data_IF_018016938291
#
_entry.id   IF_018016938291
#
_cell.length_a   1.000
_cell.length_b   1.000
_cell.length_c   1.000
_cell.angle_alpha   90.00
_cell.angle_beta   90.00
_cell.angle_gamma   90.00
#
_symmetry.space_group_name_H-M   'P 1'
#
loop_
_entity.id
_entity.type
_entity.pdbx_description
1 polymer ?
#
# COMPACT_ATOMS: atom_id res chain seq x y z
N UNK A 1 -22.78 71.09 -8.83
CA UNK A 1 -22.35 70.37 -7.29
C UNK A 1 -23.08 68.94 -7.23
N UNK A 2 -22.83 67.99 -7.36
CA UNK A 2 -23.65 66.77 -6.85
C UNK A 2 -22.89 66.38 -5.91
N UNK A 3 -23.29 65.83 -4.84
CA UNK A 3 -22.79 65.07 -3.50
C UNK A 3 -23.01 63.53 -4.25
N UNK A 4 -21.91 62.89 -4.14
CA UNK A 4 -21.72 61.35 -4.03
C UNK A 4 -21.90 61.28 -2.72
N UNK A 5 -23.20 61.04 -1.90
CA UNK A 5 -22.94 60.04 -0.77
C UNK A 5 -22.26 58.65 -1.03
N UNK A 6 -21.16 58.59 0.14
CA UNK A 6 -20.32 57.08 -0.08
C UNK A 6 -21.48 56.08 0.49
N UNK A 7 -22.07 55.36 -0.37
CA UNK A 7 -22.82 54.09 0.83
C UNK A 7 -22.01 53.11 1.48
N UNK A 8 -21.63 53.17 2.39
CA UNK A 8 -21.17 52.63 3.72
C UNK A 8 -21.43 50.95 3.34
N UNK A 9 -20.53 49.39 3.18
CA UNK A 9 -21.16 48.43 3.46
C UNK A 9 -22.20 48.32 4.80
N UNK A 10 -23.04 48.48 4.49
CA UNK A 10 -24.40 47.70 5.22
C UNK A 10 -24.16 46.15 6.00
N UNK A 11 -23.76 46.02 4.97
CA UNK A 11 -24.07 44.01 5.47
C UNK A 11 -22.87 43.62 6.02
N UNK A 12 -21.86 44.32 6.41
CA UNK A 12 -20.16 44.14 6.94
C UNK A 12 -20.94 43.99 8.47
N UNK A 13 -21.62 44.99 8.60
CA UNK A 13 -21.56 45.28 10.18
C UNK A 13 -22.79 44.69 10.63
N UNK A 14 -23.77 44.44 10.03
CA UNK A 14 -25.09 43.42 10.38
C UNK A 14 -24.63 41.63 10.55
N UNK A 15 -23.34 41.31 9.90
CA UNK A 15 -23.06 40.14 10.17
C UNK A 15 -21.86 39.80 10.87
N UNK A 16 -20.96 40.90 11.59
CA UNK A 16 -20.19 41.17 12.43
C UNK A 16 -21.27 41.50 14.10
N UNK A 17 -21.99 42.30 14.03
CA UNK A 17 -22.74 41.88 14.91
C UNK A 17 -23.72 40.57 15.41
N UNK A 18 -23.90 40.13 14.30
CA UNK A 18 -24.96 38.64 14.82
C UNK A 18 -24.08 37.34 15.19
N UNK A 19 -22.33 37.68 14.44
CA UNK A 19 -21.73 36.76 15.02
C UNK A 19 -20.74 36.74 16.85
N UNK A 20 -20.74 38.07 16.43
CA UNK A 20 -20.79 38.48 18.21
C UNK A 20 -21.78 38.31 19.12
N UNK A 21 -22.81 38.27 18.94
CA UNK A 21 -24.15 37.70 19.63
C UNK A 21 -24.18 36.27 19.84
N UNK A 22 -23.61 35.26 18.76
CA UNK A 22 -23.49 34.19 18.60
C UNK A 22 -23.03 33.47 19.15
N UNK A 23 -21.56 34.12 19.21
CA UNK A 23 -20.37 33.80 20.76
C UNK A 23 -20.34 33.89 21.51
N UNK A 24 -21.08 35.18 21.91
CA UNK A 24 -21.53 35.72 23.12
C UNK A 24 -22.84 34.82 23.78
N UNK A 25 -23.59 34.31 23.64
CA UNK A 25 -24.48 33.46 23.84
C UNK A 25 -24.46 32.06 24.24
N UNK A 26 -23.10 31.60 22.86
CA UNK A 26 -22.63 30.07 23.68
C UNK A 26 -21.20 30.09 23.80
N UNK A 27 -20.74 31.14 24.67
CA UNK A 27 -19.63 31.16 24.78
C UNK A 27 -19.08 30.03 25.68
N UNK A 28 -20.04 29.81 26.73
CA UNK A 28 -19.70 28.37 27.37
C UNK A 28 -19.03 26.84 26.96
N UNK A 29 -20.47 26.61 25.78
CA UNK A 29 -20.38 25.38 24.86
C UNK A 29 -19.13 25.71 23.51
N UNK A 30 -18.60 26.83 23.47
CA UNK A 30 -17.55 27.02 22.62
C UNK A 30 -16.32 26.63 23.21
N UNK A 31 -16.34 27.11 24.28
CA UNK A 31 -15.10 26.90 25.32
C UNK A 31 -14.64 25.29 26.15
N UNK A 32 -16.19 24.82 25.77
CA UNK A 32 -16.62 23.53 25.99
C UNK A 32 -15.54 22.28 25.02
N UNK A 33 -16.38 23.16 23.39
CA UNK A 33 -15.58 22.39 22.55
C UNK A 33 -14.21 22.27 22.45
N UNK A 34 -13.55 23.80 22.48
CA UNK A 34 -11.78 24.17 22.07
C UNK A 34 -11.14 23.35 23.43
N UNK A 35 -11.51 23.30 24.44
CA UNK A 35 -11.17 22.58 25.41
C UNK A 35 -10.80 20.63 25.21
N UNK A 36 -12.42 20.39 24.48
CA UNK A 36 -12.54 18.76 24.25
C UNK A 36 -11.14 18.69 23.10
N UNK A 37 -11.59 19.64 22.22
CA UNK A 37 -10.50 19.11 21.46
C UNK A 37 -8.82 19.17 21.37
N UNK A 38 -8.51 20.17 22.78
CA UNK A 38 -7.15 20.52 23.15
C UNK A 38 -6.97 19.26 23.97
N UNK A 39 -8.25 18.56 24.49
CA UNK A 39 -7.80 17.23 25.65
C UNK A 39 -7.21 16.07 24.50
N UNK A 40 -8.34 15.98 23.32
CA UNK A 40 -8.30 14.87 22.16
C UNK A 40 -6.70 15.16 21.62
N UNK A 41 -6.36 16.14 21.18
CA UNK A 41 -5.20 16.57 20.40
C UNK A 41 -3.70 16.17 21.43
N UNK A 42 -3.83 16.70 22.74
CA UNK A 42 -2.76 16.59 23.61
C UNK A 42 -2.61 14.90 24.27
N UNK A 43 -4.12 14.13 23.83
CA UNK A 43 -3.75 12.49 24.67
C UNK A 43 -3.64 11.98 23.29
N UNK A 44 -3.27 12.38 21.81
CA UNK A 44 -3.22 12.00 20.57
C UNK A 44 -1.71 11.69 20.79
N UNK A 45 -1.08 13.19 20.90
CA UNK A 45 0.47 13.54 20.92
C UNK A 45 1.04 12.50 21.78
N UNK A 46 0.76 12.50 23.02
CA UNK A 46 1.39 11.77 24.49
C UNK A 46 1.07 10.37 23.90
N UNK A 47 0.35 9.81 23.12
CA UNK A 47 -0.07 8.10 22.83
C UNK A 47 1.10 7.96 21.65
N UNK A 48 1.48 8.61 20.68
CA UNK A 48 2.15 8.77 19.41
C UNK A 48 3.61 8.56 20.49
N UNK A 49 3.81 9.47 20.90
CA UNK A 49 5.15 9.83 21.44
C UNK A 49 5.85 9.44 22.39
N UNK A 50 5.17 8.52 23.53
CA UNK A 50 5.13 7.36 24.68
C UNK A 50 4.81 5.95 24.26
N UNK A 51 3.92 5.59 23.40
CA UNK A 51 3.62 4.55 23.02
C UNK A 51 3.85 4.18 21.55
N UNK A 52 3.34 4.62 20.20
CA UNK A 52 4.03 4.29 19.15
C UNK A 52 5.04 4.36 18.50
N UNK A 53 5.90 5.92 18.39
CA UNK A 53 6.95 5.39 18.32
C UNK A 53 8.04 4.84 18.98
N UNK A 54 7.88 4.62 20.15
CA UNK A 54 8.88 3.79 20.67
C UNK A 54 8.71 1.94 19.99
N UNK A 55 7.42 1.73 20.65
CA UNK A 55 7.06 0.21 19.78
C UNK A 55 7.33 0.42 17.99
N UNK A 56 7.50 1.22 17.40
CA UNK A 56 7.75 1.13 16.10
C UNK A 56 9.11 1.24 15.81
N UNK A 57 10.03 1.67 16.88
CA UNK A 57 11.36 1.67 16.65
C UNK A 57 11.73 0.73 17.31
N UNK A 58 11.51 -0.06 18.03
CA UNK A 58 11.70 -1.52 18.43
C UNK A 58 11.15 -2.64 17.60
N UNK A 59 10.28 -2.49 16.65
CA UNK A 59 9.71 -2.91 15.86
C UNK A 59 10.60 -3.41 14.49
N UNK A 60 10.99 -1.63 14.18
CA UNK A 60 11.77 -1.97 12.89
C UNK A 60 13.61 -2.33 13.43
N UNK A 61 13.92 -2.37 14.62
CA UNK A 61 14.93 -3.21 14.85
C UNK A 61 14.70 -4.58 15.12
N UNK A 62 14.11 -5.15 15.18
CA UNK A 62 13.40 -6.57 14.88
C UNK A 62 13.14 -6.74 13.93
N UNK A 63 12.89 -6.41 12.90
CA UNK A 63 12.56 -6.86 11.52
C UNK A 63 13.49 -6.82 10.76
N UNK A 64 14.30 -5.76 11.02
CA UNK A 64 15.68 -5.47 10.16
C UNK A 64 16.63 -6.96 9.88
N UNK A 65 16.79 -8.01 11.28
CA UNK A 65 17.31 -9.12 10.96
C UNK A 65 16.76 -10.42 10.47
N UNK A 66 15.46 -10.43 10.19
CA UNK A 66 14.83 -11.57 9.53
C UNK A 66 15.08 -10.58 8.28
N UNK A 67 14.46 -9.51 7.58
CA UNK A 67 15.30 -9.01 6.25
C UNK A 67 16.73 -9.64 5.67
N UNK A 68 17.38 -9.53 6.74
CA UNK A 68 18.96 -10.02 6.15
C UNK A 68 18.51 -11.47 6.13
N UNK A 69 17.90 -12.56 7.10
CA UNK A 69 17.76 -13.83 6.81
C UNK A 69 17.29 -13.96 5.51
N UNK A 70 16.13 -13.10 4.69
CA UNK A 70 15.07 -13.01 3.69
C UNK A 70 16.11 -12.66 2.68
N UNK A 71 16.86 -11.94 2.73
CA UNK A 71 17.75 -11.88 1.52
C UNK A 71 19.25 -12.95 1.11
N UNK A 72 19.63 -13.13 2.46
CA UNK A 72 20.43 -14.67 2.50
C UNK A 72 19.74 -15.61 1.82
N UNK A 73 18.19 -15.97 1.67
CA UNK A 73 17.40 -16.94 1.34
C UNK A 73 17.24 -18.11 2.06
N UNK A 74 17.52 -17.58 3.54
CA UNK A 74 17.25 -18.29 4.55
C UNK A 74 15.72 -17.79 5.19
N UNK A 75 15.27 -18.35 4.39
CA UNK A 75 13.69 -17.97 4.91
C UNK A 75 13.17 -18.70 6.12
N UNK A 76 13.46 -19.77 6.29
CA UNK A 76 12.86 -20.37 7.37
C UNK A 76 13.46 -19.81 9.01
N UNK A 77 14.87 -18.81 8.68
CA UNK A 77 15.28 -18.05 9.93
C UNK A 77 14.96 -17.09 9.83
N UNK A 78 14.19 -16.55 8.63
CA UNK A 78 13.64 -15.02 8.48
C UNK A 78 12.30 -15.06 9.27
N UNK A 79 11.66 -16.40 9.21
CA UNK A 79 10.40 -16.40 9.29
C UNK A 79 10.49 -16.69 11.08
N UNK A 80 11.30 -17.51 11.84
CA UNK A 80 11.35 -18.10 12.97
C UNK A 80 12.11 -17.73 14.00
N UNK A 81 13.04 -16.44 13.41
CA UNK A 81 14.17 -16.37 14.28
C UNK A 81 15.07 -17.53 14.19
N UNK A 82 16.24 -17.21 15.06
CA UNK A 82 17.75 -17.73 15.55
C UNK A 82 17.60 -18.25 16.89
N UNK A 83 16.70 -17.92 17.58
CA UNK A 83 16.70 -18.12 18.98
C UNK A 83 17.22 -16.88 19.55
N UNK A 84 17.92 -15.85 19.46
CA UNK A 84 18.18 -14.81 19.61
C UNK A 84 17.28 -13.37 19.24
N UNK A 85 17.55 -13.55 17.65
CA UNK A 85 17.09 -12.30 17.11
C UNK A 85 15.71 -12.85 17.09
N UNK A 86 14.40 -11.77 16.89
CA UNK A 86 13.48 -12.10 16.63
C UNK A 86 12.80 -12.60 15.18
N UNK A 87 11.76 -13.59 14.72
CA UNK A 87 11.49 -13.98 13.18
C UNK A 87 10.54 -13.02 12.87
N UNK A 88 9.81 -12.91 11.34
CA UNK A 88 9.29 -12.18 10.62
C UNK A 88 7.29 -12.65 12.13
N UNK A 89 7.17 -13.66 11.75
CA UNK A 89 5.98 -13.83 12.93
C UNK A 89 5.92 -13.32 14.00
N UNK A 90 6.99 -13.38 15.09
CA UNK A 90 7.02 -12.63 16.54
C UNK A 90 7.41 -11.36 16.33
N UNK A 91 7.74 -10.22 15.27
CA UNK A 91 7.15 -9.08 14.70
C UNK A 91 6.05 -8.73 14.86
N UNK A 92 5.04 -9.66 14.05
CA UNK A 92 3.75 -9.38 13.47
C UNK A 92 3.18 -9.88 14.50
N UNK A 93 3.30 -10.57 15.33
CA UNK A 93 2.57 -11.12 17.09
C UNK A 93 2.89 -9.80 18.21
N UNK A 94 3.74 -9.12 18.55
CA UNK A 94 4.11 -8.60 19.36
C UNK A 94 4.26 -7.32 18.79
N UNK A 95 4.64 -6.81 17.89
CA UNK A 95 4.41 -4.93 17.10
C UNK A 95 3.12 -5.21 16.10
N UNK A 96 2.23 -5.82 16.57
CA UNK A 96 1.28 -5.56 15.72
C UNK A 96 0.36 -4.04 15.58
N UNK A 97 0.01 -3.51 14.65
CA UNK A 97 -0.08 -2.23 14.17
C UNK A 97 1.03 -1.12 13.85
N UNK A 98 1.96 -1.47 13.83
CA UNK A 98 2.80 -0.80 13.37
C UNK A 98 3.50 -0.95 11.70
N UNK A 99 4.43 -0.22 11.21
CA UNK A 99 4.43 -0.53 10.01
C UNK A 99 5.43 -1.37 9.46
N UNK A 100 6.65 -1.63 10.79
CA UNK A 100 7.25 -2.70 10.53
C UNK A 100 6.67 -4.19 10.58
N UNK A 101 5.57 -4.03 11.84
CA UNK A 101 4.78 -5.17 11.37
C UNK A 101 4.33 -5.85 10.07
N UNK A 102 3.32 -4.15 10.08
CA UNK A 102 3.08 -4.62 8.41
C UNK A 102 3.91 -4.84 7.29
N UNK A 103 5.38 -4.74 6.96
CA UNK A 103 6.25 -5.09 6.41
C UNK A 103 6.72 -6.41 6.75
N UNK A 104 6.52 -7.25 8.05
CA UNK A 104 6.84 -8.06 8.16
C UNK A 104 5.68 -8.97 7.71
N UNK A 105 4.31 -8.87 7.39
CA UNK A 105 3.54 -9.75 6.80
C UNK A 105 3.89 -9.57 5.09
N UNK A 106 4.70 -8.80 4.67
CA UNK A 106 5.18 -8.70 3.25
C UNK A 106 5.79 -9.66 2.83
N UNK A 107 7.02 -9.76 3.64
CA UNK A 107 8.13 -10.84 3.91
C UNK A 107 7.31 -12.39 4.59
N UNK A 108 7.13 -12.44 5.39
CA UNK A 108 6.23 -13.65 6.03
C UNK A 108 5.48 -14.24 4.51
N UNK A 109 4.99 -13.31 3.93
CA UNK A 109 4.56 -14.12 2.39
C UNK A 109 4.81 -14.04 1.58
N UNK A 110 6.03 -13.54 1.28
CA UNK A 110 7.26 -13.97 0.63
C UNK A 110 8.09 -15.29 0.66
N UNK A 111 8.85 -15.21 1.78
CA UNK A 111 8.74 -16.45 2.13
C UNK A 111 8.18 -17.40 2.09
N UNK A 112 7.29 -17.55 2.63
CA UNK A 112 6.20 -18.64 2.38
C UNK A 112 5.97 -19.27 1.12
N UNK A 113 6.05 -18.14 0.08
CA UNK A 113 5.71 -18.27 -1.18
C UNK A 113 7.52 -18.55 -1.69
N UNK A 114 8.44 -18.83 -1.73
CA UNK A 114 9.89 -19.10 -1.87
C UNK A 114 10.04 -20.92 -1.48
N UNK A 115 9.25 -20.93 -0.37
CA UNK A 115 8.97 -22.50 0.09
C UNK A 115 7.56 -23.34 -0.72
N UNK A 116 6.99 -22.70 -0.91
CA UNK A 116 6.28 -23.13 -2.35
C UNK A 116 4.90 -23.62 -1.29
N UNK A 117 4.64 -22.67 0.21
CA UNK A 117 3.46 -22.72 0.60
C UNK A 117 2.52 -21.70 0.55
N UNK A 118 1.65 -21.84 -0.69
CA UNK A 118 0.98 -21.19 -1.37
C UNK A 118 -0.27 -19.94 -0.48
N UNK A 119 -0.89 -21.54 0.32
CA UNK A 119 -2.03 -20.79 0.92
C UNK A 119 -1.32 -19.88 2.54
N UNK A 120 -0.37 -20.34 3.11
CA UNK A 120 0.14 -19.22 4.26
C UNK A 120 0.44 -18.09 3.05
N UNK A 121 1.24 -18.15 2.54
CA UNK A 121 1.79 -16.90 1.42
C UNK A 121 0.53 -15.99 0.81
N UNK A 122 -0.77 -16.48 0.73
CA UNK A 122 -1.87 -15.73 0.38
C UNK A 122 -2.18 -15.31 2.16
N UNK A 123 -2.46 -16.21 2.66
CA UNK A 123 -3.10 -15.50 4.20
C UNK A 123 -2.14 -14.25 4.50
N UNK A 124 -0.54 -14.12 4.71
CA UNK A 124 0.17 -13.22 5.09
C UNK A 124 0.41 -12.39 4.28
N UNK A 125 0.23 -12.09 2.81
CA UNK A 125 0.10 -11.24 1.60
C UNK A 125 -1.29 -10.41 1.27
N UNK A 126 -1.72 -11.21 2.11
CA UNK A 126 -3.57 -10.27 1.92
C UNK A 126 -3.51 -10.13 3.47
N UNK A 127 -2.84 -9.87 4.28
CA UNK A 127 -2.90 -8.71 5.28
C UNK A 127 -1.82 -7.60 5.22
N UNK A 128 -0.53 -7.66 4.88
CA UNK A 128 -0.45 -6.25 4.16
C UNK A 128 -1.05 -5.44 3.58
N UNK A 129 -1.13 -4.42 4.10
CA UNK A 129 -1.86 -2.75 3.57
C UNK A 129 -0.98 -1.74 3.52
N UNK A 130 -0.66 -1.47 2.51
CA UNK A 130 0.47 0.06 1.62
C UNK A 130 -0.61 0.29 0.85
N UNK A 131 -0.46 2.56 0.58
CA UNK A 131 -0.25 2.69 0.03
C UNK A 131 1.04 3.62 -0.94
N UNK A 132 2.25 2.44 -0.63
CA UNK A 132 3.17 2.57 -1.21
C UNK A 132 3.71 2.24 -2.27
N UNK A 133 3.80 3.28 -3.25
CA UNK A 133 3.67 2.72 -4.87
C UNK A 133 4.81 1.86 -5.60
N UNK A 134 5.87 1.06 -4.19
CA UNK A 134 7.12 0.51 -4.93
C UNK A 134 6.92 -1.17 -4.37
N UNK A 135 6.11 -1.44 -2.97
CA UNK A 135 6.09 -2.09 -2.13
C UNK A 135 4.85 -2.86 -2.65
N UNK A 136 3.85 -2.03 -2.46
CA UNK A 136 2.39 -2.88 -2.78
C UNK A 136 1.99 -3.44 -4.40
N UNK A 137 2.20 -2.93 -5.52
CA UNK A 137 2.60 -3.71 -6.75
C UNK A 137 3.24 -4.87 -6.72
N UNK A 138 4.55 -4.75 -5.84
CA UNK A 138 5.83 -6.18 -5.60
C UNK A 138 4.73 -6.93 -4.81
N UNK A 139 3.60 -6.77 -3.55
CA UNK A 139 3.19 -7.55 -2.94
C UNK A 139 1.69 -8.22 -3.52
N UNK A 140 1.37 -7.25 -4.78
CA UNK A 140 0.30 -7.81 -5.86
C UNK A 140 0.39 -8.53 -6.81
N UNK A 141 1.68 -8.09 -7.24
CA UNK A 141 2.45 -9.46 -7.78
C UNK A 141 3.05 -10.75 -7.43
N UNK A 142 3.33 -10.69 -6.21
CA UNK A 142 3.55 -11.84 -5.89
C UNK A 142 2.25 -12.92 -5.27
N UNK A 143 1.43 -12.01 -5.04
CA UNK A 143 0.22 -12.56 -4.15
C UNK A 143 -0.24 -13.18 -5.78
N UNK A 144 -1.13 -12.35 -6.76
CA UNK A 144 -1.18 -12.91 -8.32
C UNK A 144 -0.52 -13.92 -8.82
N UNK A 145 0.73 -14.43 -8.66
CA UNK A 145 1.81 -15.95 -8.72
C UNK A 145 0.75 -16.97 -8.32
N UNK A 146 0.89 -16.60 -6.12
CA UNK A 146 0.65 -17.46 -5.41
C UNK A 146 -1.11 -17.78 -5.89
N UNK A 147 -1.55 -17.42 -6.63
CA UNK A 147 -3.09 -17.93 -6.48
C UNK A 147 -2.99 -17.77 -8.08
N UNK A 148 -2.03 -17.86 -8.91
CA UNK A 148 -2.18 -18.75 -10.10
C UNK A 148 -1.24 -20.28 -9.78
N UNK A 149 -0.60 -20.10 -8.86
CA UNK A 149 -0.10 -21.74 -8.48
C UNK A 149 -1.40 -22.62 -8.02
N UNK A 150 -2.36 -21.79 -6.96
CA UNK A 150 -3.81 -22.56 -6.50
C UNK A 150 -4.14 -22.99 -7.85
N UNK A 151 -4.61 -22.34 -9.25
CA UNK A 151 -5.14 -22.19 -10.37
C UNK A 151 -6.52 -21.54 -10.22
N UNK A 152 -6.59 -20.55 -9.27
CA UNK A 152 -7.34 -19.36 -9.43
C UNK A 152 -6.72 -18.61 -10.41
N UNK A 153 -6.77 -18.51 -11.67
CA UNK A 153 -6.08 -17.79 -12.63
C UNK A 153 -6.87 -16.44 -12.80
N UNK A 154 -7.90 -15.90 -12.62
CA UNK A 154 -8.69 -15.11 -13.04
C UNK A 154 -8.59 -14.18 -11.98
N UNK A 155 -8.24 -14.68 -10.80
CA UNK A 155 -7.72 -13.84 -9.53
C UNK A 155 -6.49 -13.23 -9.65
N UNK A 156 -6.12 -14.31 -10.43
CA UNK A 156 -3.66 -14.32 -10.69
C UNK A 156 -3.98 -12.54 -11.28
N UNK A 157 -4.51 -13.30 -12.80
CA UNK A 157 -4.56 -12.05 -13.83
C UNK A 157 -5.11 -10.71 -13.13
N UNK A 158 -6.20 -10.89 -12.62
CA UNK A 158 -6.64 -9.77 -11.91
C UNK A 158 -5.14 -8.81 -11.15
N UNK A 159 -4.73 -9.13 -9.81
CA UNK A 159 -3.78 -9.15 -9.14
C UNK A 159 -2.62 -8.45 -10.25
N UNK A 160 -2.25 -9.31 -11.08
CA UNK A 160 -1.17 -8.78 -12.03
C UNK A 160 -1.39 -7.76 -12.87
N UNK A 161 -2.91 -7.28 -13.37
CA UNK A 161 -3.06 -6.28 -13.76
C UNK A 161 -2.95 -4.75 -12.89
N UNK A 162 -3.29 -4.99 -11.55
CA UNK A 162 -4.00 -4.02 -10.63
C UNK A 162 -2.31 -3.43 -10.26
N UNK A 163 -1.25 -4.61 -10.35
CA UNK A 163 0.04 -4.57 -9.79
C UNK A 163 1.04 -3.50 -11.38
N UNK A 164 0.40 -4.00 -12.60
CA UNK A 164 0.97 -3.41 -13.50
C UNK A 164 0.85 -1.54 -13.49
N UNK A 165 -0.44 -1.54 -12.71
CA UNK A 165 -1.17 -0.42 -13.35
C UNK A 165 -1.03 0.92 -12.34
N UNK A 166 -0.60 0.37 -11.24
CA UNK A 166 -0.10 0.91 -9.97
C UNK A 166 1.45 0.94 -10.10
N UNK A 167 1.72 0.46 -10.45
CA UNK A 167 3.79 0.43 -10.30
C UNK A 167 3.81 1.82 -11.35
N UNK A 168 3.48 1.48 -12.67
CA UNK A 168 3.52 2.16 -14.01
C UNK A 168 4.54 2.66 -14.11
N UNK A 169 5.89 1.51 -14.06
CA UNK A 169 7.49 1.51 -14.22
C UNK A 169 7.49 0.67 -14.98
N UNK A 170 9.24 0.74 -15.47
CA UNK A 170 9.72 0.00 -16.23
C UNK A 170 9.80 -1.53 -15.45
N UNK A 171 10.13 -1.30 -14.64
CA UNK A 171 10.81 -2.80 -13.86
C UNK A 171 9.54 -3.74 -13.18
N UNK A 172 8.37 -3.39 -12.87
CA UNK A 172 7.27 -4.40 -12.19
C UNK A 172 6.23 -4.32 -13.64
N UNK A 173 6.15 -3.25 -14.22
CA UNK A 173 4.89 -3.47 -15.14
C UNK A 173 4.83 -4.08 -16.25
N UNK A 174 5.94 -4.35 -16.52
CA UNK A 174 5.75 -5.13 -18.11
C UNK A 174 6.30 -6.59 -17.71
N UNK A 175 6.77 -6.56 -16.55
CA UNK A 175 6.78 -8.45 -15.96
C UNK A 175 5.22 -9.02 -15.37
N UNK A 176 4.38 -7.93 -14.65
CA UNK A 176 3.31 -8.50 -14.38
C UNK A 176 2.29 -8.37 -15.82
N UNK A 177 2.60 -7.68 -16.60
CA UNK A 177 1.53 -7.72 -17.71
C UNK A 177 1.88 -8.59 -18.42
N UNK A 178 2.94 -9.46 -18.60
CA UNK A 178 3.78 -10.27 -19.61
C UNK A 178 3.24 -11.83 -19.00
N UNK A 179 3.13 -11.55 -17.56
CA UNK A 179 2.70 -12.84 -16.43
C UNK A 179 1.57 -13.25 -16.97
N UNK A 180 0.43 -12.03 -17.07
CA UNK A 180 -0.71 -11.70 -17.04
C UNK A 180 -1.22 -12.29 -18.61
N UNK A 181 -0.38 -12.11 -19.35
CA UNK A 181 -0.94 -12.73 -20.95
C UNK A 181 -0.59 -13.61 -21.41
N UNK A 182 0.74 -14.11 -20.80
CA UNK A 182 0.83 -15.79 -20.99
C UNK A 182 -0.17 -16.54 -19.98
N UNK A 183 -0.64 -15.75 -19.28
CA UNK A 183 -1.80 -16.50 -18.55
C UNK A 183 -3.55 -16.74 -19.20
N UNK A 184 -3.87 -15.69 -20.17
CA UNK A 184 -4.78 -15.75 -20.84
C UNK A 184 -4.24 -16.30 -22.26
N UNK A 185 -3.21 -16.39 -22.63
CA UNK A 185 -2.80 -17.52 -23.89
C UNK A 185 -3.29 -18.97 -23.35
N UNK A 186 -2.81 -19.61 -22.01
CA UNK A 186 -3.33 -20.85 -21.22
C UNK A 186 -5.20 -21.04 -21.22
N UNK A 187 -5.40 -19.57 -21.02
CA UNK A 187 -7.01 -19.56 -21.31
C UNK A 187 -7.64 -19.37 -22.53
N UNK A 188 -6.84 -19.84 -23.64
CA UNK A 188 -7.06 -19.73 -24.91
C UNK A 188 -7.96 -18.32 -25.83
N UNK A 189 -7.98 -17.38 -24.46
CA UNK A 189 -8.17 -15.95 -25.13
C UNK A 189 -6.98 -15.06 -25.56
N UNK A 190 -6.40 -14.96 -27.08
CA UNK A 190 -5.27 -14.82 -27.46
C UNK A 190 -5.37 -13.30 -27.59
N UNK A 191 -6.74 -13.38 -27.60
CA UNK A 191 -6.60 -11.34 -28.37
C UNK A 191 -6.38 -10.52 -26.91
N UNK A 192 -6.91 -11.12 -25.85
CA UNK A 192 -6.38 -10.28 -24.34
C UNK A 192 -5.23 -10.48 -24.35
N UNK A 193 -4.29 -11.24 -24.31
CA UNK A 193 -2.70 -11.74 -24.37
C UNK A 193 -1.99 -10.56 -25.53
N UNK A 194 -2.55 -10.63 -27.08
CA UNK A 194 -1.80 -9.81 -27.61
C UNK A 194 -2.09 -8.15 -26.87
N UNK A 195 -3.60 -8.02 -26.65
CA UNK A 195 -3.70 -6.45 -26.00
C UNK A 195 -2.62 -6.05 -25.03
N UNK A 196 -2.21 -7.15 -24.07
CA UNK A 196 -1.03 -6.67 -23.07
C UNK A 196 0.50 -7.10 -23.71
N UNK A 197 0.58 -8.06 -24.86
CA UNK A 197 2.05 -7.48 -25.38
C UNK A 197 2.35 -6.17 -25.97
N UNK A 198 1.19 -6.01 -26.73
CA UNK A 198 1.30 -4.59 -27.39
C UNK A 198 1.72 -3.18 -26.66
N UNK A 199 0.66 -3.76 -25.07
CA UNK A 199 1.07 -2.71 -24.14
C UNK A 199 2.05 -2.45 -23.84
N UNK A 200 3.06 -3.42 -23.20
CA UNK A 200 4.61 -3.98 -23.26
C UNK A 200 5.51 -2.66 -24.19
N UNK A 201 4.86 -3.55 -25.67
CA UNK A 201 5.65 -2.84 -26.59
C UNK A 201 5.65 -1.75 -26.49
N UNK A 202 4.50 -1.09 -26.45
CA UNK A 202 4.46 0.70 -26.94
C UNK A 202 4.65 1.32 -25.49
N UNK A 203 4.46 1.08 -24.74
CA UNK A 203 4.76 1.63 -23.34
C UNK A 203 6.01 1.29 -22.37
N UNK A 204 6.48 0.21 -22.47
CA UNK A 204 7.51 -0.23 -21.78
C UNK A 204 9.00 -0.61 -22.86
N UNK A 205 9.01 -0.15 -23.92
CA UNK A 205 10.08 -0.67 -25.34
C UNK A 205 11.62 -1.10 -24.45
N UNK A 206 11.64 -0.62 -23.63
CA UNK A 206 13.20 -0.68 -23.29
C UNK A 206 13.46 -1.95 -22.39
N UNK A 207 12.02 -2.43 -21.51
CA UNK A 207 11.94 -3.53 -20.89
C UNK A 207 12.42 -5.10 -21.23
N UNK A 208 12.95 -5.78 -20.38
CA UNK A 208 13.53 -7.03 -20.96
C UNK A 208 11.99 -7.90 -21.60
N UNK A 209 10.86 -7.74 -21.10
CA UNK A 209 9.97 -8.84 -21.45
C UNK A 209 9.29 -7.16 -22.90
N UNK A 210 9.95 -6.92 -23.28
CA UNK A 210 9.98 -6.25 -24.60
C UNK A 210 10.57 -7.03 -25.88
N UNK A 211 11.63 -7.25 -25.45
CA UNK A 211 12.97 -8.10 -26.03
C UNK A 211 12.21 -9.27 -26.84
N UNK A 212 12.03 -9.18 -28.03
CA UNK A 212 11.31 -10.45 -29.38
C UNK A 212 9.76 -10.48 -28.92
N UNK A 213 9.01 -9.34 -28.35
CA UNK A 213 7.93 -9.27 -27.95
C UNK A 213 6.67 -9.29 -29.06
N UNK A 214 7.35 -9.07 -30.44
CA UNK A 214 6.77 -9.60 -31.77
C UNK A 214 6.38 -10.97 -31.99
N UNK A 215 7.39 -11.74 -31.49
CA UNK A 215 6.92 -13.19 -31.36
C UNK A 215 5.98 -13.89 -30.63
N UNK A 216 5.49 -13.16 -29.45
CA UNK A 216 4.14 -13.59 -28.95
C UNK A 216 3.13 -12.82 -29.26
N UNK A 217 2.87 -11.59 -30.28
CA UNK A 217 2.00 -10.87 -30.88
C UNK A 217 1.71 -11.73 -32.09
N UNK A 218 2.76 -12.06 -32.69
CA UNK A 218 2.32 -12.80 -34.37
C UNK A 218 2.11 -14.32 -34.52
N UNK A 219 2.91 -14.70 -32.94
CA UNK A 219 2.18 -16.19 -32.76
C UNK A 219 0.67 -16.47 -32.85
N UNK A 220 0.50 -16.71 -34.26
CA UNK A 220 -1.22 -17.64 -34.51
C UNK A 220 -1.32 -18.32 -35.08
#
# INVERSE_FOLDING_TARGET
MSKKETEKPILADEVLGKSEAFVIKHKNTIVGAIVAIVVIVCGYLAYNTFISEPKEAEAAKAIFKAEQYFANGDFETALNGDGINAGLLQVIEENGGTDAANMAYAYAGLCYAQQQNYDEAINYLEKFNSGDKIVSPMVKYALGNCYAHKENIDKAIKLLLDAADEANNITVSPKCLFDAATMYEKQGKADKAIELYNRIKNEYPQAPEATNIDRFINAK
#
